data_IF_834615373956
#
_entry.id   IF_834615373956
#
_cell.length_a   1.000
_cell.length_b   1.000
_cell.length_c   1.000
_cell.angle_alpha   90.00
_cell.angle_beta   90.00
_cell.angle_gamma   90.00
#
_symmetry.space_group_name_H-M   'P 1'
#
loop_
_entity.id
_entity.type
_entity.pdbx_description
1 polymer ?
#
# COMPACT_ATOMS: atom_id res chain seq x y z
N UNK A 1 -48.38 -2.53 -40.19
CA UNK A 1 -47.96 -3.86 -40.30
C UNK A 1 -46.35 -3.33 -41.09
N UNK A 2 -45.34 -3.46 -40.28
CA UNK A 2 -44.43 -4.46 -41.10
C UNK A 2 -43.87 -5.46 -40.06
N UNK A 3 -43.62 -6.93 -39.81
CA UNK A 3 -43.45 -7.62 -38.77
C UNK A 3 -41.07 -7.63 -39.21
N UNK A 4 -40.99 -7.08 -39.95
CA UNK A 4 -39.88 -7.09 -40.33
C UNK A 4 -38.56 -6.41 -39.57
N UNK A 5 -39.60 -5.30 -39.68
CA UNK A 5 -38.41 -4.05 -38.83
C UNK A 5 -38.62 -4.05 -37.17
N UNK A 6 -39.73 -5.06 -36.48
CA UNK A 6 -39.79 -5.31 -34.96
C UNK A 6 -38.34 -6.42 -34.79
N UNK A 7 -37.99 -7.24 -35.55
CA UNK A 7 -36.87 -8.58 -35.32
C UNK A 7 -35.53 -8.10 -36.13
N UNK A 8 -35.33 -7.07 -36.82
CA UNK A 8 -34.39 -6.59 -37.30
C UNK A 8 -33.93 -5.23 -36.13
N UNK A 9 -34.54 -5.00 -35.26
CA UNK A 9 -34.10 -4.17 -34.33
C UNK A 9 -34.17 -4.98 -32.87
N UNK A 10 -34.74 -6.41 -32.43
CA UNK A 10 -34.90 -7.14 -31.77
C UNK A 10 -33.01 -7.95 -31.47
N UNK A 11 -32.93 -8.00 -32.55
CA UNK A 11 -31.52 -9.26 -32.80
C UNK A 11 -30.19 -8.00 -33.13
N UNK A 12 -30.42 -7.09 -32.90
CA UNK A 12 -29.31 -5.59 -32.93
C UNK A 12 -29.11 -5.81 -31.51
N UNK A 13 -30.00 -5.58 -30.51
CA UNK A 13 -29.87 -5.44 -29.26
C UNK A 13 -29.02 -7.15 -28.59
N UNK A 14 -30.06 -8.19 -29.09
CA UNK A 14 -28.84 -9.01 -28.34
C UNK A 14 -27.71 -9.71 -29.08
N UNK A 15 -27.09 -9.09 -30.54
CA UNK A 15 -25.75 -9.07 -30.56
C UNK A 15 -24.67 -7.82 -29.47
N UNK A 16 -25.27 -6.89 -29.10
CA UNK A 16 -24.82 -6.17 -28.39
C UNK A 16 -24.47 -6.56 -26.96
N UNK A 17 -25.31 -7.55 -26.88
CA UNK A 17 -25.06 -8.23 -25.07
C UNK A 17 -24.17 -9.23 -25.04
N UNK A 18 -23.25 -9.47 -25.87
CA UNK A 18 -22.44 -10.60 -26.23
C UNK A 18 -20.89 -10.18 -25.93
N UNK A 19 -20.87 -9.21 -24.92
CA UNK A 19 -19.73 -8.30 -24.67
C UNK A 19 -19.14 -8.34 -23.50
N UNK A 20 -20.34 -8.60 -22.67
CA UNK A 20 -20.41 -7.99 -21.76
C UNK A 20 -20.49 -9.43 -19.83
N UNK A 21 -20.51 -10.85 -20.62
CA UNK A 21 -20.89 -11.44 -19.46
C UNK A 21 -20.04 -12.43 -19.01
N UNK A 22 -18.70 -11.94 -19.99
CA UNK A 22 -17.46 -12.59 -19.03
C UNK A 22 -16.58 -11.31 -18.38
N UNK A 23 -16.54 -11.09 -17.13
CA UNK A 23 -15.94 -12.03 -15.98
C UNK A 23 -16.06 -11.63 -14.63
N UNK A 24 -17.30 -11.69 -13.98
CA UNK A 24 -17.84 -11.97 -12.16
C UNK A 24 -16.69 -12.78 -11.88
N UNK A 25 -16.13 -14.26 -12.55
CA UNK A 25 -15.50 -14.85 -11.88
C UNK A 25 -13.92 -15.23 -12.10
N UNK A 26 -13.61 -14.15 -13.15
CA UNK A 26 -12.03 -13.93 -13.23
C UNK A 26 -11.87 -13.00 -12.29
N UNK A 27 -12.44 -12.05 -11.63
CA UNK A 27 -12.06 -10.62 -10.82
C UNK A 27 -12.41 -11.62 -9.89
N UNK A 28 -13.36 -12.63 -9.17
CA UNK A 28 -13.32 -12.99 -8.05
C UNK A 28 -12.70 -14.19 -7.39
N UNK A 29 -11.59 -14.63 -8.84
CA UNK A 29 -10.70 -15.85 -8.36
C UNK A 29 -9.43 -14.77 -8.51
N UNK A 30 -9.49 -13.86 -8.92
CA UNK A 30 -8.02 -12.69 -8.85
C UNK A 30 -8.02 -12.44 -7.85
N UNK A 31 -9.15 -12.06 -6.95
CA UNK A 31 -9.34 -11.18 -5.93
C UNK A 31 -9.03 -12.58 -4.64
N UNK A 32 -9.12 -13.84 -5.40
CA UNK A 32 -9.15 -15.08 -4.32
C UNK A 32 -7.83 -15.32 -4.46
N UNK A 33 -7.01 -15.75 -5.31
CA UNK A 33 -5.84 -15.35 -5.57
C UNK A 33 -4.91 -14.63 -5.26
N UNK A 34 -5.27 -13.20 -5.21
CA UNK A 34 -4.60 -12.55 -4.15
C UNK A 34 -4.77 -12.46 -2.74
N UNK A 35 -5.75 -13.14 -2.24
CA UNK A 35 -6.20 -13.26 -0.61
C UNK A 35 -5.61 -14.77 -0.68
N UNK A 36 -4.70 -15.31 -1.59
CA UNK A 36 -4.27 -16.72 -1.31
C UNK A 36 -2.27 -16.30 -1.23
N UNK A 37 -1.94 -15.07 -1.68
CA UNK A 37 -0.68 -14.89 -1.57
C UNK A 37 -0.48 -14.62 0.46
N UNK A 38 0.41 -14.97 1.26
CA UNK A 38 1.01 -14.38 2.07
C UNK A 38 1.44 -13.24 1.74
N UNK A 39 1.00 -12.40 2.68
CA UNK A 39 0.99 -10.82 2.41
C UNK A 39 1.76 -10.41 4.06
N UNK A 40 2.01 -11.66 5.10
CA UNK A 40 2.89 -10.71 5.59
C UNK A 40 2.00 -10.56 6.94
N UNK A 41 2.41 -10.09 7.77
CA UNK A 41 1.30 -9.75 9.49
C UNK A 41 2.12 -8.38 9.73
N UNK A 42 1.04 -7.54 10.52
CA UNK A 42 1.89 -6.88 11.56
C UNK A 42 2.22 -7.23 12.57
N UNK A 43 3.75 -6.44 13.52
CA UNK A 43 3.71 -6.49 14.08
C UNK A 43 3.27 -5.24 15.41
N UNK A 44 3.19 -5.53 16.96
CA UNK A 44 2.86 -3.92 17.92
C UNK A 44 1.46 -3.92 17.36
N UNK A 45 0.55 -3.99 17.03
CA UNK A 45 -0.79 -3.91 16.57
C UNK A 45 -1.57 -3.70 17.88
N UNK A 46 -2.49 -2.82 18.11
CA UNK A 46 -2.44 -1.59 17.39
C UNK A 46 -1.28 -1.02 17.65
N UNK A 47 -1.13 0.22 16.73
CA UNK A 47 -0.08 0.94 16.89
C UNK A 47 -0.20 1.98 18.01
N UNK A 48 0.53 1.96 18.62
CA UNK A 48 0.18 3.10 19.94
C UNK A 48 1.00 4.54 19.66
N UNK A 49 0.36 5.67 19.55
CA UNK A 49 0.92 6.99 18.80
C UNK A 49 0.34 8.16 19.99
N UNK A 50 1.08 9.17 20.23
CA UNK A 50 0.67 10.08 20.63
C UNK A 50 0.78 11.59 19.60
N UNK A 51 -0.21 12.21 19.56
CA UNK A 51 0.15 13.68 19.14
C UNK A 51 0.93 14.38 19.34
N UNK A 52 1.57 15.48 18.43
CA UNK A 52 2.28 16.38 19.07
C UNK A 52 1.87 17.59 18.69
N UNK A 53 2.22 18.79 19.28
CA UNK A 53 1.71 19.94 19.71
C UNK A 53 1.78 20.55 17.81
N UNK A 54 2.63 20.54 17.17
CA UNK A 54 2.96 20.60 15.94
C UNK A 54 1.36 20.70 14.87
N UNK A 55 0.60 20.10 15.84
CA UNK A 55 -0.81 19.46 14.92
C UNK A 55 -0.82 18.81 13.31
N UNK A 56 0.38 18.18 13.51
CA UNK A 56 0.22 17.25 12.12
C UNK A 56 1.36 15.49 12.24
N UNK A 57 2.41 15.58 13.34
CA UNK A 57 3.43 14.63 13.53
C UNK A 57 2.73 14.14 14.90
N UNK A 58 2.37 12.49 14.73
CA UNK A 58 2.40 11.38 15.72
C UNK A 58 4.19 11.18 16.28
N UNK A 59 3.93 10.63 17.55
CA UNK A 59 5.32 9.73 17.73
C UNK A 59 4.58 8.39 18.26
N UNK A 60 5.54 7.76 17.87
CA UNK A 60 5.23 6.00 18.33
C UNK A 60 6.03 5.80 19.58
N UNK A 61 4.65 5.12 20.61
CA UNK A 61 4.94 5.13 22.08
C UNK A 61 5.42 3.79 22.32
N UNK A 62 5.30 2.33 21.74
CA UNK A 62 5.92 1.11 21.35
C UNK A 62 6.41 0.86 20.32
N UNK A 63 7.37 -0.14 20.23
CA UNK A 63 7.54 -0.54 19.01
C UNK A 63 6.68 -1.41 17.95
N UNK A 64 6.58 -0.81 16.62
CA UNK A 64 6.02 -1.39 15.51
C UNK A 64 6.57 -2.07 14.54
N UNK A 65 6.09 -2.27 13.82
CA UNK A 65 6.30 -3.17 12.11
C UNK A 65 5.34 -4.08 11.67
N UNK A 66 5.99 -4.58 10.45
CA UNK A 66 5.79 -5.34 9.61
C UNK A 66 6.48 -6.56 9.03
N UNK A 67 6.11 -8.09 8.79
CA UNK A 67 6.80 -8.98 8.83
C UNK A 67 6.77 -9.01 7.13
N UNK A 68 7.03 -9.33 6.04
CA UNK A 68 7.00 -9.40 5.00
C UNK A 68 6.60 -11.15 4.32
N UNK A 69 5.62 -11.45 3.66
CA UNK A 69 6.04 -13.20 3.21
C UNK A 69 6.99 -13.71 3.04
N UNK A 70 8.17 -12.54 2.89
CA UNK A 70 9.57 -13.44 2.64
C UNK A 70 10.36 -13.66 3.64
N UNK A 71 9.72 -13.27 5.21
CA UNK A 71 10.39 -13.48 6.50
C UNK A 71 11.47 -11.95 7.16
N UNK A 72 11.07 -10.63 5.51
CA UNK A 72 11.43 -9.72 5.64
C UNK A 72 11.16 -8.59 6.64
N UNK A 73 12.33 -8.23 8.04
CA UNK A 73 11.21 -7.42 9.08
C UNK A 73 11.34 -6.01 8.58
N UNK A 74 10.16 -5.30 8.89
CA UNK A 74 10.30 -3.94 8.51
C UNK A 74 10.11 -3.47 10.02
N UNK A 75 10.55 -2.76 10.90
CA UNK A 75 10.67 -2.53 12.39
C UNK A 75 10.70 -1.25 12.54
N UNK A 76 9.59 0.05 13.29
CA UNK A 76 10.09 0.91 13.20
C UNK A 76 9.95 1.29 15.33
N UNK A 77 11.27 1.95 15.41
CA UNK A 77 11.35 2.24 17.08
C UNK A 77 10.45 2.98 17.41
N UNK A 78 10.19 2.93 18.27
CA UNK A 78 9.85 3.71 19.97
C UNK A 78 10.17 4.99 19.69
N UNK A 79 9.87 6.28 20.27
CA UNK A 79 9.60 7.83 19.91
C UNK A 79 10.02 8.28 18.60
N UNK A 80 9.93 7.21 17.37
CA UNK A 80 9.60 7.34 16.04
C UNK A 80 8.74 8.48 15.93
N UNK A 81 9.15 10.04 15.36
CA UNK A 81 8.24 11.00 14.98
C UNK A 81 8.09 10.70 13.07
N UNK A 82 6.69 10.65 12.88
CA UNK A 82 5.82 11.03 11.52
C UNK A 82 4.79 11.53 11.60
N UNK A 83 4.92 12.63 10.22
CA UNK A 83 4.04 13.20 9.50
C UNK A 83 3.20 12.82 8.76
N UNK A 84 2.64 11.53 8.41
CA UNK A 84 1.84 10.99 7.40
C UNK A 84 1.98 11.19 6.49
N UNK A 85 3.47 12.13 5.94
CA UNK A 85 2.91 12.67 4.86
C UNK A 85 3.96 12.26 3.55
N UNK A 86 4.61 10.91 3.68
CA UNK A 86 5.30 10.39 2.46
C UNK A 86 4.09 10.14 1.10
N UNK A 87 3.00 9.76 1.35
CA UNK A 87 2.29 10.11 0.41
C UNK A 87 1.86 11.49 -0.24
N UNK A 88 2.23 11.50 -1.46
CA UNK A 88 1.56 13.06 -2.24
C UNK A 88 0.78 13.49 -1.87
N UNK A 89 0.39 14.69 -1.37
CA UNK A 89 -1.37 15.57 -0.73
C UNK A 89 -2.16 15.48 -2.10
N UNK A 90 -1.92 15.38 -3.64
CA UNK A 90 -2.52 15.67 -4.56
C UNK A 90 -3.49 14.17 -4.25
N UNK A 91 -3.01 13.11 -4.35
CA UNK A 91 -3.71 11.96 -3.78
C UNK A 91 -4.65 12.08 -2.57
N UNK A 92 -4.43 12.69 -1.55
CA UNK A 92 -5.15 13.11 -0.37
C UNK A 92 -6.81 13.17 -0.83
N UNK A 93 -7.25 13.62 -2.16
CA UNK A 93 -8.52 13.90 -2.06
C UNK A 93 -9.09 12.45 -3.02
N UNK A 94 -8.29 11.16 -3.45
CA UNK A 94 -8.75 10.32 -3.95
C UNK A 94 -8.53 9.46 -2.90
N UNK A 95 -8.51 9.04 -1.80
CA UNK A 95 -7.82 7.97 -0.65
C UNK A 95 -8.25 8.22 0.86
N UNK A 96 -8.59 9.87 0.96
CA UNK A 96 -8.86 9.84 2.30
C UNK A 96 -7.58 10.89 2.89
N UNK A 97 -7.47 11.37 4.04
CA UNK A 97 -6.17 12.00 3.92
C UNK A 97 -5.39 11.35 5.61
N UNK A 98 -3.82 11.29 5.77
CA UNK A 98 -2.86 10.92 6.50
C UNK A 98 -3.59 10.06 7.31
N UNK A 99 -3.21 8.86 8.26
CA UNK A 99 -3.68 8.17 8.97
C UNK A 99 -5.40 7.84 8.96
N UNK A 100 -5.56 7.83 7.83
CA UNK A 100 -7.44 7.69 7.77
C UNK A 100 -7.61 6.17 7.40
N UNK A 101 -8.65 5.28 7.71
CA UNK A 101 -8.87 3.94 7.26
C UNK A 101 -7.45 2.94 7.52
N UNK A 102 -7.82 1.81 6.34
CA UNK A 102 -6.99 0.74 6.35
C UNK A 102 -5.26 1.05 6.13
N UNK A 103 -5.24 1.77 5.53
CA UNK A 103 -3.60 2.19 5.13
C UNK A 103 -2.77 2.90 6.52
N UNK A 104 -3.07 3.27 7.28
CA UNK A 104 -2.73 3.97 8.10
C UNK A 104 -1.53 3.24 9.01
N UNK A 105 -1.12 1.78 8.89
CA UNK A 105 -0.38 0.81 9.42
C UNK A 105 0.75 0.79 8.51
N UNK A 106 0.40 0.66 7.39
CA UNK A 106 1.37 0.47 6.32
C UNK A 106 2.09 1.93 5.80
N UNK A 107 1.25 3.42 6.19
CA UNK A 107 2.24 4.70 6.23
C UNK A 107 3.34 4.74 7.24
N UNK A 108 2.81 4.44 8.03
CA UNK A 108 3.77 4.26 9.61
C UNK A 108 5.18 3.87 9.52
N UNK A 109 4.94 2.45 8.76
CA UNK A 109 6.48 2.28 8.38
C UNK A 109 7.03 2.75 6.64
N UNK A 110 6.42 2.94 6.04
CA UNK A 110 6.81 3.97 5.03
C UNK A 110 7.10 5.36 4.78
N UNK A 111 6.68 5.73 5.93
CA UNK A 111 7.13 7.13 6.48
C UNK A 111 8.82 7.11 6.63
N UNK A 112 8.86 6.15 7.91
CA UNK A 112 10.02 5.99 8.72
C UNK A 112 11.33 5.47 7.91
N UNK A 113 11.06 4.76 6.65
CA UNK A 113 11.71 3.85 6.13
C UNK A 113 12.03 5.24 5.03
N UNK A 114 11.55 6.51 4.47
CA UNK A 114 11.51 7.29 3.71
C UNK A 114 12.63 8.47 4.16
N UNK A 115 12.33 8.52 5.56
CA UNK A 115 13.04 9.16 6.32
C UNK A 115 14.83 8.18 6.30
N UNK A 116 14.52 7.06 7.19
CA UNK A 116 16.12 6.78 7.10
C UNK A 116 17.05 6.50 6.11
N UNK A 117 15.98 5.98 4.99
CA UNK A 117 16.56 5.85 3.59
C UNK A 117 17.40 4.38 3.59
N UNK A 118 17.38 3.83 4.33
CA UNK A 118 18.53 2.10 5.25
C UNK A 118 17.75 1.13 3.85
N UNK A 119 16.94 1.30 3.10
CA UNK A 119 16.58 0.24 2.19
C UNK A 119 16.35 0.89 1.14
N UNK A 120 16.10 0.05 -0.29
CA UNK A 120 16.05 0.46 -1.74
C UNK A 120 15.03 1.16 -1.38
N UNK A 121 14.82 2.23 -1.83
CA UNK A 121 13.73 3.11 -2.43
C UNK A 121 12.58 2.33 -2.90
N UNK A 122 12.85 1.63 -4.11
CA UNK A 122 12.12 0.31 -4.73
C UNK A 122 11.78 -0.64 -3.79
N UNK A 123 12.51 -1.23 -2.72
CA UNK A 123 12.02 -2.05 -1.64
C UNK A 123 10.60 -1.68 -0.90
N UNK A 124 10.95 -0.44 -0.72
CA UNK A 124 10.32 0.64 0.98
C UNK A 124 8.87 0.93 0.04
N UNK A 125 8.98 1.20 -1.06
CA UNK A 125 7.47 1.66 -1.35
C UNK A 125 7.03 0.11 -2.13
N UNK A 126 7.75 -0.63 -2.79
CA UNK A 126 6.71 -2.20 -2.90
C UNK A 126 6.42 -3.24 -1.24
N UNK A 127 7.18 -2.58 0.08
CA UNK A 127 6.66 -2.90 0.91
C UNK A 127 5.67 -2.12 1.87
N UNK A 128 5.34 -1.44 1.08
CA UNK A 128 3.91 -0.28 1.56
C UNK A 128 2.85 -0.78 0.90
N UNK A 129 2.91 -1.47 -0.64
CA UNK A 129 1.96 -2.00 -1.33
C UNK A 129 1.51 -3.29 -0.37
N UNK A 130 2.95 -4.55 -0.19
CA UNK A 130 1.86 -5.77 0.36
C UNK A 130 1.74 -4.95 2.09
N UNK A 131 1.93 -4.27 2.66
CA UNK A 131 1.12 -3.88 3.90
C UNK A 131 0.08 -3.22 3.48
N UNK A 132 -0.18 -2.56 3.08
CA UNK A 132 -1.21 -1.92 2.54
C UNK A 132 -2.81 -3.31 2.10
N UNK A 133 -2.28 -4.24 1.40
CA UNK A 133 -3.05 -5.27 0.57
C UNK A 133 -3.07 -6.08 2.39
N UNK A 134 -2.23 -6.39 3.50
CA UNK A 134 -2.21 -6.74 4.73
C UNK A 134 -3.38 -6.78 5.81
N UNK A 135 -3.51 -4.73 5.41
CA UNK A 135 -4.40 -4.23 6.37
C UNK A 135 -5.67 -3.88 6.02
N UNK A 136 -6.25 -4.90 4.57
CA UNK A 136 -7.05 -5.43 3.76
C UNK A 136 -7.57 -3.75 3.06
N UNK A 137 -6.95 -3.23 2.73
CA UNK A 137 -7.11 -2.38 1.15
C UNK A 137 -7.13 -2.64 0.37
N UNK A 138 -8.29 -2.44 -0.18
CA UNK A 138 -8.85 -2.87 -1.36
C UNK A 138 -7.72 -2.85 -2.72
N UNK A 139 -7.63 -4.19 -3.67
CA UNK A 139 -6.31 -4.27 -4.53
C UNK A 139 -6.26 -3.14 -5.32
N UNK A 140 -7.05 -2.59 -6.03
CA UNK A 140 -7.36 -1.14 -6.64
C UNK A 140 -6.59 0.01 -6.10
N UNK A 141 -6.91 0.32 -4.90
CA UNK A 141 -6.29 1.17 -4.51
C UNK A 141 -5.40 0.98 -4.03
N UNK A 142 -4.66 0.03 -3.12
CA UNK A 142 -3.34 -0.41 -2.85
C UNK A 142 -2.46 0.19 -4.22
N UNK A 143 -3.09 -0.69 -5.75
CA UNK A 143 -2.19 -0.72 -6.92
C UNK A 143 -2.06 1.02 -7.34
N UNK A 144 -3.26 1.73 -7.37
CA UNK A 144 -2.63 3.12 -7.31
C UNK A 144 -2.02 3.80 -6.31
N UNK A 145 -2.33 3.54 -5.14
CA UNK A 145 -1.24 3.94 -3.78
C UNK A 145 0.18 3.85 -3.88
N UNK A 146 0.47 2.24 -4.58
CA UNK A 146 1.88 2.26 -4.94
C UNK A 146 2.21 2.69 -5.99
N UNK A 147 1.27 2.62 -7.29
CA UNK A 147 2.32 3.07 -8.41
C UNK A 147 2.28 5.19 -8.10
N UNK A 148 1.61 6.00 -7.31
CA UNK A 148 1.74 7.00 -7.05
C UNK A 148 3.18 7.11 -5.82
N UNK A 149 3.83 6.70 -5.22
CA UNK A 149 4.71 6.63 -4.95
C UNK A 149 5.88 5.85 -5.48
N UNK A 150 5.65 5.34 -6.11
CA UNK A 150 6.72 4.93 -7.12
C UNK A 150 7.09 5.42 -8.47
N UNK A 151 6.01 6.35 -8.77
CA UNK A 151 6.22 7.15 -9.64
C UNK A 151 7.02 9.09 -9.13
N UNK A 152 6.04 9.49 -8.12
CA UNK A 152 6.75 10.38 -7.45
C UNK A 152 7.02 10.81 -6.28
N UNK A 153 7.24 9.52 -5.67
CA UNK A 153 7.92 9.61 -4.31
C UNK A 153 9.13 9.78 -4.38
N UNK A 154 10.19 10.08 -2.92
CA UNK A 154 11.50 9.98 -2.80
C UNK A 154 12.28 9.08 -3.76
N UNK A 155 13.23 8.94 -3.98
CA UNK A 155 14.40 8.04 -4.61
C UNK A 155 15.81 8.19 -3.89
N UNK A 156 16.53 7.30 -3.73
CA UNK A 156 17.42 7.60 -3.19
C UNK A 156 18.42 6.07 -3.88
N UNK A 157 20.30 6.46 -4.25
CA UNK A 157 20.59 5.83 -4.52
C UNK A 157 21.75 4.94 -3.99
N UNK A 158 21.73 5.06 -2.28
CA UNK A 158 22.35 4.14 -1.41
C UNK A 158 21.23 3.20 -0.13
N UNK A 159 21.39 1.86 -0.43
CA UNK A 159 20.77 1.65 1.24
C UNK A 159 22.08 2.01 2.38
N UNK A 160 21.97 1.56 3.43
CA UNK A 160 22.58 1.76 4.14
C UNK A 160 24.16 1.60 4.26
N UNK A 161 25.00 2.96 4.33
CA UNK A 161 26.58 2.38 4.04
C UNK A 161 26.87 1.77 5.34
N UNK A 162 27.50 0.35 5.10
CA UNK A 162 27.45 -0.33 5.89
C UNK A 162 28.58 0.11 6.66
N UNK A 163 28.40 0.81 8.41
CA UNK A 163 29.67 1.17 9.02
C UNK A 163 29.98 -0.27 9.13
N UNK A 164 30.82 -0.59 8.45
CA UNK A 164 31.78 -1.82 9.27
C UNK A 164 32.02 -1.45 10.48
N UNK A 165 31.77 -2.26 11.42
CA UNK A 165 32.27 -1.89 12.85
C UNK A 165 33.29 -2.73 13.12
N UNK A 166 34.40 -1.46 13.00
CA UNK A 166 35.90 -2.14 13.28
C UNK A 166 35.58 -2.84 14.14
N UNK A 167 36.07 -4.25 13.96
CA UNK A 167 36.52 -5.25 14.71
C UNK A 167 37.99 -4.58 15.02
N UNK A 168 38.21 -3.63 15.87
CA UNK A 168 39.57 -3.24 16.74
C UNK A 168 39.48 -4.47 17.75
N UNK A 169 40.09 -5.40 17.65
CA UNK A 169 40.45 -6.21 18.69
C UNK A 169 41.35 -5.76 19.53
N UNK A 170 41.34 -6.09 20.87
CA UNK A 170 42.68 -6.11 21.92
C UNK A 170 41.32 -6.41 22.92
#
# INVERSE_FOLDING_TARGET
MNRENKIKRGEALRLMNLQEVAAPSARRAENAIEVAIDLGHFTGLPPQTEWLDDGRSMRLKHIFGYVSANGREWNVPINTVMDGASIPRVFWSLIGGPFEGLYRNASIIHDYYCDIRTQPWIDVHRMFYYAMLCSGVSSLKARIMYYAVYRFGPRWVNGPSIKLASFEGR
#
